data_IF_618842167193
#
_entry.id   IF_618842167193
#
_cell.length_a   1.000
_cell.length_b   1.000
_cell.length_c   1.000
_cell.angle_alpha   90.00
_cell.angle_beta   90.00
_cell.angle_gamma   90.00
#
_symmetry.space_group_name_H-M   'P 1'
#
loop_
_entity.id
_entity.type
_entity.pdbx_description
1 polymer ?
#
# COMPACT_ATOMS: atom_id res chain seq x y z
N UNK A 1 -18.62 17.00 58.44
CA UNK A 1 -18.32 17.19 57.03
C UNK A 1 -16.60 16.53 56.49
N UNK A 2 -16.31 15.43 56.79
CA UNK A 2 -15.58 14.53 56.03
C UNK A 2 -15.62 13.43 55.34
N UNK A 3 -16.05 13.65 54.73
CA UNK A 3 -16.92 12.58 53.07
C UNK A 3 -16.71 13.22 51.81
N UNK A 4 -16.13 14.57 52.22
CA UNK A 4 -16.21 15.21 50.77
C UNK A 4 -14.78 15.72 49.99
N UNK A 5 -14.01 15.36 51.06
CA UNK A 5 -12.11 15.25 50.19
C UNK A 5 -11.93 14.52 49.53
N UNK A 6 -12.10 12.79 50.22
CA UNK A 6 -11.94 11.58 49.15
C UNK A 6 -12.31 11.08 48.30
N UNK A 7 -13.80 12.07 47.86
CA UNK A 7 -14.34 11.94 47.00
C UNK A 7 -13.54 12.29 45.25
N UNK A 8 -13.79 13.90 46.41
CA UNK A 8 -12.91 14.65 45.14
C UNK A 8 -11.52 13.97 44.96
N UNK A 9 -10.29 13.51 45.87
CA UNK A 9 -9.15 13.09 45.58
C UNK A 9 -9.27 11.66 44.54
N UNK A 10 -10.19 11.09 44.77
CA UNK A 10 -10.64 9.55 44.09
C UNK A 10 -10.43 10.19 42.55
N UNK A 11 -11.11 10.74 42.47
CA UNK A 11 -11.73 11.56 40.80
C UNK A 11 -10.85 12.30 40.27
N UNK A 12 -9.95 12.73 40.79
CA UNK A 12 -8.14 13.48 40.42
C UNK A 12 -7.25 12.39 39.96
N UNK A 13 -7.33 11.38 41.03
CA UNK A 13 -6.14 10.25 40.70
C UNK A 13 -7.22 9.29 39.23
N UNK A 14 -8.44 9.07 38.84
CA UNK A 14 -8.60 8.53 37.89
C UNK A 14 -8.74 9.34 36.35
N UNK A 15 -8.54 10.82 36.80
CA UNK A 15 -8.02 11.62 35.69
C UNK A 15 -6.95 11.75 35.44
N UNK A 16 -6.28 11.41 36.55
CA UNK A 16 -4.41 11.19 36.35
C UNK A 16 -4.28 9.53 35.78
N UNK A 17 -4.92 8.82 35.56
CA UNK A 17 -4.55 7.36 35.00
C UNK A 17 -5.09 7.26 33.79
N UNK A 18 -6.21 7.80 33.65
CA UNK A 18 -6.91 8.16 32.17
C UNK A 18 -6.13 8.63 31.24
N UNK A 19 -5.08 9.51 31.60
CA UNK A 19 -4.15 10.75 30.54
C UNK A 19 -2.90 9.22 30.30
N UNK A 20 -2.80 8.36 30.79
CA UNK A 20 -1.54 7.76 30.49
C UNK A 20 -1.59 6.71 29.26
N UNK A 21 -2.95 6.25 29.31
CA UNK A 21 -3.56 5.14 27.99
C UNK A 21 -3.39 5.60 27.17
N UNK A 22 -3.24 6.91 26.48
CA UNK A 22 -3.31 7.71 25.05
C UNK A 22 -2.22 8.14 24.61
N UNK A 23 -1.00 7.40 24.54
CA UNK A 23 0.26 7.46 23.77
C UNK A 23 -0.12 6.31 22.49
N UNK A 24 -1.33 6.74 22.06
CA UNK A 24 -1.90 5.73 20.33
C UNK A 24 -0.33 5.67 19.81
N UNK A 25 -0.09 5.12 19.47
CA UNK A 25 1.04 4.31 18.25
C UNK A 25 1.38 5.61 17.48
N UNK A 26 1.69 6.36 17.49
CA UNK A 26 1.93 7.74 16.46
C UNK A 26 2.92 7.15 15.29
N UNK A 27 2.32 6.44 14.04
CA UNK A 27 3.29 6.38 13.09
C UNK A 27 3.72 7.37 13.21
N UNK A 28 5.56 7.04 13.15
CA UNK A 28 6.14 7.73 13.42
C UNK A 28 7.11 8.09 12.48
N UNK A 29 6.59 8.77 11.06
CA UNK A 29 7.40 9.54 10.03
C UNK A 29 8.63 9.79 10.56
N UNK A 30 9.95 9.39 9.97
CA UNK A 30 11.04 9.35 10.42
C UNK A 30 11.64 9.74 9.08
N UNK A 31 12.18 11.06 9.28
CA UNK A 31 13.26 11.66 8.08
C UNK A 31 15.04 11.08 8.22
N UNK A 32 15.12 10.58 7.62
CA UNK A 32 16.24 9.84 7.11
C UNK A 32 17.01 10.73 6.24
N UNK A 33 18.77 11.54 6.70
CA UNK A 33 19.21 11.81 5.24
C UNK A 33 20.44 11.59 5.63
N UNK A 34 20.88 11.92 3.74
CA UNK A 34 22.16 11.49 3.96
C UNK A 34 22.39 9.33 3.75
N UNK A 35 21.34 9.07 3.11
CA UNK A 35 21.33 7.59 2.80
C UNK A 35 21.85 7.28 1.75
N UNK A 36 22.81 6.47 1.69
CA UNK A 36 23.79 5.96 1.09
C UNK A 36 23.22 4.43 0.25
N UNK A 37 23.49 4.12 -0.88
CA UNK A 37 23.04 3.07 -1.53
C UNK A 37 24.44 3.02 -2.68
N UNK A 38 24.56 1.51 -3.05
CA UNK A 38 26.04 1.39 -4.04
C UNK A 38 26.08 -0.01 -4.62
N UNK A 39 25.84 0.36 -6.11
CA UNK A 39 26.19 -0.78 -7.09
C UNK A 39 27.60 -1.15 -7.83
N UNK A 40 28.49 -1.98 -8.03
CA UNK A 40 29.59 -1.96 -8.73
C UNK A 40 29.22 -2.20 -10.02
N UNK A 41 29.65 -1.42 -10.74
CA UNK A 41 29.26 -1.05 -12.61
C UNK A 41 30.31 -1.92 -12.94
N UNK A 42 30.05 -3.04 -13.10
CA UNK A 42 30.46 -4.16 -14.16
C UNK A 42 30.08 -3.68 -15.71
N UNK A 43 31.32 -4.93 -16.38
CA UNK A 43 30.74 -4.47 -17.64
C UNK A 43 29.59 -4.86 -18.24
N UNK A 44 28.38 -5.51 -17.59
CA UNK A 44 27.49 -6.58 -18.20
C UNK A 44 26.11 -5.55 -17.73
N UNK A 45 26.00 -4.37 -17.07
CA UNK A 45 25.39 -3.74 -16.32
C UNK A 45 25.32 -1.77 -17.25
N UNK A 46 24.85 -1.55 -17.76
CA UNK A 46 24.54 -0.41 -17.72
C UNK A 46 24.23 1.18 -16.58
N UNK A 47 25.24 2.30 -16.80
CA UNK A 47 24.94 3.26 -15.60
C UNK A 47 23.95 3.25 -15.20
N UNK A 48 22.39 3.50 -15.93
CA UNK A 48 21.32 3.54 -15.45
C UNK A 48 21.23 2.60 -14.55
N UNK A 49 21.02 1.70 -15.02
CA UNK A 49 21.15 -0.27 -14.28
C UNK A 49 21.86 -0.22 -13.22
N UNK A 50 22.85 0.68 -13.29
CA UNK A 50 23.56 0.57 -11.49
C UNK A 50 23.02 1.97 -10.62
N UNK A 51 22.80 2.80 -11.47
CA UNK A 51 22.10 4.14 -10.53
C UNK A 51 20.52 3.20 -9.70
N UNK A 52 20.40 2.22 -10.77
CA UNK A 52 18.87 2.10 -9.75
C UNK A 52 19.40 0.90 -9.23
N UNK A 53 20.00 0.52 -8.97
CA UNK A 53 20.42 -0.64 -8.25
C UNK A 53 20.99 -0.13 -6.81
N UNK A 54 21.87 1.04 -6.73
CA UNK A 54 22.26 1.76 -6.16
C UNK A 54 20.92 2.66 -5.25
N UNK A 55 20.44 3.24 -5.79
CA UNK A 55 19.11 3.79 -5.48
C UNK A 55 17.77 2.72 -4.76
N UNK A 56 17.67 1.48 -4.96
CA UNK A 56 17.01 0.52 -4.26
C UNK A 56 17.76 -0.07 -3.15
N UNK A 57 19.30 -0.22 -2.92
CA UNK A 57 20.10 -0.40 -1.94
C UNK A 57 20.52 0.96 -1.03
N UNK A 58 19.99 2.16 -1.63
CA UNK A 58 19.88 3.31 -0.54
C UNK A 58 18.76 3.40 0.12
N UNK A 59 17.38 2.94 -0.18
CA UNK A 59 16.58 2.66 0.25
C UNK A 59 16.23 1.67 0.71
N UNK A 60 16.96 0.53 1.29
CA UNK A 60 16.95 -0.43 1.76
C UNK A 60 17.61 0.19 3.17
N UNK A 61 18.85 0.87 3.07
CA UNK A 61 19.56 1.37 4.08
C UNK A 61 18.71 2.50 4.69
N UNK A 62 17.69 3.02 4.11
CA UNK A 62 17.09 4.32 4.81
C UNK A 62 15.83 2.97 5.56
N UNK A 63 15.10 2.01 5.02
CA UNK A 63 14.41 1.93 5.61
C UNK A 63 14.81 1.08 7.15
N UNK A 64 16.10 0.31 7.44
CA UNK A 64 17.19 0.36 8.22
C UNK A 64 17.40 0.99 9.30
N UNK A 65 18.06 2.23 8.53
CA UNK A 65 18.03 3.63 9.32
C UNK A 65 16.95 3.71 10.05
N UNK A 66 16.05 3.55 9.60
CA UNK A 66 14.59 4.37 10.42
C UNK A 66 14.08 3.43 11.49
N UNK A 67 14.19 2.09 11.28
CA UNK A 67 14.02 1.02 12.42
C UNK A 67 12.89 -0.19 11.76
N UNK A 68 12.39 -0.22 10.87
CA UNK A 68 11.94 -0.66 9.87
C UNK A 68 12.67 -2.07 9.87
N UNK A 69 11.96 -3.29 10.44
CA UNK A 69 12.25 -4.95 10.41
C UNK A 69 12.90 -4.96 8.72
N UNK A 70 13.71 -5.88 8.92
CA UNK A 70 14.17 -6.57 7.18
C UNK A 70 12.84 -7.58 6.69
N UNK A 71 11.90 -8.31 7.59
CA UNK A 71 11.08 -9.03 7.06
C UNK A 71 9.94 -7.80 6.29
N UNK A 72 10.29 -6.43 6.53
CA UNK A 72 9.34 -6.08 5.94
C UNK A 72 9.79 -4.75 4.48
N UNK A 73 10.95 -5.39 4.28
CA UNK A 73 11.27 -4.54 3.11
C UNK A 73 11.47 -4.96 1.66
N UNK A 74 10.40 -6.10 1.32
CA UNK A 74 10.20 -6.71 0.46
C UNK A 74 9.67 -6.32 -0.78
N UNK A 75 8.98 -4.68 -0.71
CA UNK A 75 7.75 -4.10 -1.74
C UNK A 75 8.84 -3.24 -2.61
N UNK A 76 9.97 -2.33 -2.04
CA UNK A 76 10.35 -1.43 -2.51
C UNK A 76 11.50 -1.58 -3.30
N UNK A 77 12.15 -2.58 -3.83
CA UNK A 77 13.30 -2.99 -4.82
C UNK A 77 12.69 -3.43 -5.97
N UNK A 78 11.46 -3.34 -6.34
CA UNK A 78 11.15 -3.99 -7.53
C UNK A 78 10.27 -2.95 -8.34
N UNK A 79 10.28 -1.56 -7.92
CA UNK A 79 9.41 -0.60 -9.02
C UNK A 79 10.62 -0.02 -9.50
N UNK A 80 11.46 -0.81 -10.45
CA UNK A 80 12.64 0.13 -11.59
C UNK A 80 12.96 -0.81 -12.24
N UNK A 81 12.57 -0.31 -13.86
CA UNK A 81 13.11 -0.81 -14.91
C UNK A 81 12.29 -2.20 -15.69
N UNK A 82 11.36 -1.27 -16.87
CA UNK A 82 11.54 -1.96 -18.02
C UNK A 82 11.55 -3.19 -19.02
N UNK A 83 10.51 -3.81 -18.36
CA UNK A 83 9.84 -5.52 -19.03
C UNK A 83 8.63 -5.40 -18.13
N UNK A 84 7.66 -5.75 -18.90
CA UNK A 84 6.73 -6.08 -18.09
C UNK A 84 6.34 -7.32 -17.58
N UNK A 85 7.07 -8.46 -17.93
CA UNK A 85 7.25 -9.63 -17.78
C UNK A 85 8.04 -9.75 -15.96
N UNK A 86 8.53 -8.98 -15.32
CA UNK A 86 9.39 -9.42 -14.36
C UNK A 86 8.37 -8.71 -13.64
N UNK A 87 7.46 -7.65 -13.85
CA UNK A 87 6.69 -7.17 -13.05
C UNK A 87 5.47 -8.01 -11.94
N UNK A 88 5.00 -9.34 -13.31
CA UNK A 88 4.32 -10.53 -13.02
C UNK A 88 5.15 -11.68 -11.81
N UNK A 89 6.14 -11.56 -11.48
CA UNK A 89 6.95 -12.47 -10.55
C UNK A 89 7.21 -11.42 -9.22
N UNK A 90 7.40 -10.41 -9.25
CA UNK A 90 7.24 -9.60 -8.10
C UNK A 90 5.66 -9.79 -7.48
N UNK A 91 4.40 -9.25 -8.34
CA UNK A 91 3.44 -9.15 -8.22
C UNK A 91 2.64 -10.50 -7.49
N UNK A 92 3.02 -12.05 -7.96
CA UNK A 92 2.67 -12.89 -7.26
C UNK A 92 3.14 -13.20 -5.79
N UNK A 93 4.27 -12.56 -5.44
CA UNK A 93 4.61 -12.90 -4.09
C UNK A 93 4.08 -11.41 -2.97
N UNK A 94 2.97 -11.00 -3.58
CA UNK A 94 1.93 -9.96 -2.79
C UNK A 94 0.89 -9.98 -2.48
N UNK A 95 0.68 -11.65 -2.33
CA UNK A 95 -0.55 -12.23 -1.87
C UNK A 95 -0.66 -12.14 -0.21
N UNK A 96 0.06 -11.59 0.18
CA UNK A 96 0.20 -11.35 1.95
C UNK A 96 0.75 -9.96 1.82
N UNK A 97 -0.57 -8.60 1.07
CA UNK A 97 -0.15 -7.12 1.91
C UNK A 97 -0.52 -6.88 3.55
N UNK A 98 0.78 -7.57 4.01
CA UNK A 98 1.24 -7.02 5.18
C UNK A 98 2.67 -6.12 4.65
N UNK A 99 2.26 -5.13 4.10
CA UNK A 99 3.29 -4.61 3.37
C UNK A 99 3.85 -2.98 4.34
N UNK A 100 4.72 -3.11 5.44
CA UNK A 100 5.00 -2.30 6.67
C UNK A 100 6.21 -1.32 6.34
N UNK A 101 6.16 -0.58 5.05
CA UNK A 101 7.07 0.57 4.99
C UNK A 101 6.65 1.48 4.14
N UNK A 102 6.82 2.42 4.28
CA UNK A 102 6.44 3.40 2.83
C UNK A 102 7.96 4.52 3.18
N UNK A 103 8.78 4.43 1.67
CA UNK A 103 9.46 5.67 1.98
C UNK A 103 9.11 6.58 0.85
N UNK A 104 9.29 7.82 1.24
CA UNK A 104 9.14 9.12 0.22
C UNK A 104 10.68 9.47 0.18
N UNK A 105 11.26 10.19 -1.18
CA UNK A 105 12.36 10.52 -1.50
C UNK A 105 11.74 12.11 -1.78
N UNK A 106 12.83 12.54 -1.23
CA UNK A 106 12.71 14.33 -1.00
C UNK A 106 14.08 14.23 -2.13
N UNK A 107 15.00 14.03 -1.87
CA UNK A 107 16.07 14.07 -3.20
C UNK A 107 16.97 13.19 -3.30
N UNK A 108 17.32 13.05 -4.39
CA UNK A 108 18.61 11.72 -5.07
C UNK A 108 19.51 12.23 -5.69
N UNK A 109 20.54 12.10 -5.20
CA UNK A 109 22.29 12.15 -5.68
C UNK A 109 23.02 11.33 -6.18
N UNK A 110 22.91 11.27 -7.63
CA UNK A 110 23.96 10.43 -8.11
C UNK A 110 25.38 10.71 -8.10
N UNK A 111 26.00 9.86 -7.66
CA UNK A 111 27.94 10.05 -7.97
C UNK A 111 28.30 8.87 -8.45
N UNK A 112 29.89 8.58 -8.83
CA UNK A 112 30.74 7.98 -9.34
C UNK A 112 31.87 7.85 -8.89
N UNK A 113 32.07 6.69 -7.84
CA UNK A 113 33.23 6.53 -6.63
C UNK A 113 33.58 5.08 -7.44
N UNK A 114 35.37 5.68 -7.32
CA UNK A 114 36.42 4.67 -8.11
C UNK A 114 37.11 4.24 -6.37
N UNK A 115 37.54 2.68 -6.39
CA UNK A 115 37.89 2.14 -5.15
C UNK A 115 38.87 0.97 -6.12
N UNK A 116 40.15 1.58 -6.09
CA UNK A 116 41.14 0.94 -7.52
C UNK A 116 40.75 0.71 -8.58
N UNK A 117 40.81 -0.39 -9.45
CA UNK A 117 40.08 -0.41 -10.25
C UNK A 117 38.96 -0.63 -10.14
N UNK A 118 37.48 -0.88 -9.62
CA UNK A 118 36.46 -1.05 -9.59
C UNK A 118 35.89 0.65 -9.40
N UNK A 119 34.56 0.86 -10.26
CA UNK A 119 34.11 1.62 -9.99
C UNK A 119 32.06 1.75 -9.88
N UNK A 120 31.88 2.16 -8.89
CA UNK A 120 30.47 1.83 -8.26
C UNK A 120 29.53 3.18 -8.40
N UNK A 121 28.94 3.11 -8.75
CA UNK A 121 27.42 3.68 -8.63
C UNK A 121 26.98 3.99 -7.22
N UNK A 122 26.95 5.42 -6.98
CA UNK A 122 26.33 5.51 -5.50
C UNK A 122 25.07 6.48 -5.77
N UNK A 123 24.15 5.97 -5.15
CA UNK A 123 23.23 6.95 -4.36
C UNK A 123 23.09 7.30 -3.71
N UNK A 124 22.58 9.01 -3.20
CA UNK A 124 22.46 9.96 -1.94
C UNK A 124 21.10 9.80 -1.56
N UNK A 125 20.18 9.97 -0.44
CA UNK A 125 18.81 10.08 -0.79
C UNK A 125 18.95 10.72 0.61
N UNK A 126 17.91 11.80 0.46
CA UNK A 126 17.15 11.87 1.60
C UNK A 126 16.01 11.62 1.59
N UNK A 127 15.27 11.35 2.68
CA UNK A 127 13.94 10.04 2.59
C UNK A 127 13.29 10.37 4.00
N UNK A 128 11.82 10.17 3.63
CA UNK A 128 10.61 10.31 4.66
C UNK A 128 10.52 8.56 5.02
N UNK A 129 10.82 7.85 5.52
CA UNK A 129 10.31 6.87 5.99
C UNK A 129 8.89 6.32 7.11
N UNK A 130 7.91 6.30 6.46
CA UNK A 130 6.97 5.51 7.94
C UNK A 130 7.14 4.21 8.18
N UNK A 131 7.84 3.90 9.33
CA UNK A 131 7.19 2.46 9.90
C UNK A 131 5.59 2.41 9.70
N UNK A 132 5.54 1.13 8.71
CA UNK A 132 4.23 0.70 8.99
C UNK A 132 3.89 0.25 11.26
N UNK A 133 2.93 0.97 11.28
CA UNK A 133 2.24 0.49 12.44
C UNK A 133 2.28 -0.72 13.35
N UNK A 134 1.89 -0.67 14.44
CA UNK A 134 1.28 -2.60 14.51
C UNK A 134 0.04 -2.92 13.67
N UNK A 135 0.23 -3.62 13.43
CA UNK A 135 -0.93 -4.14 12.08
C UNK A 135 -2.08 -4.88 13.66
N UNK A 136 -3.31 -4.73 13.14
CA UNK A 136 -4.30 -5.09 13.94
C UNK A 136 -4.59 -6.46 13.00
N UNK A 137 -4.32 -7.45 14.19
CA UNK A 137 -4.42 -8.83 13.22
C UNK A 137 -5.92 -9.12 13.43
N UNK A 138 -6.66 -8.57 14.09
CA UNK A 138 -8.58 -8.97 13.87
C UNK A 138 -9.22 -7.62 13.12
N UNK A 139 -8.32 -7.27 12.16
CA UNK A 139 -9.07 -6.49 10.98
C UNK A 139 -8.60 -6.94 9.42
N UNK A 140 -9.73 -7.92 9.14
CA UNK A 140 -9.27 -9.12 7.78
C UNK A 140 -10.54 -8.39 7.03
N UNK A 141 -9.50 -8.55 5.71
CA UNK A 141 -10.78 -8.05 4.62
C UNK A 141 -10.62 -9.50 3.68
N UNK A 142 -11.49 -10.33 3.15
CA UNK A 142 -11.55 -11.31 2.83
C UNK A 142 -12.58 -11.41 1.66
N UNK A 143 -12.25 -11.80 0.21
CA UNK A 143 -12.70 -11.36 -1.15
C UNK A 143 -12.77 -12.65 -1.64
N UNK A 144 -14.03 -13.32 -2.03
CA UNK A 144 -13.98 -14.61 -2.96
C UNK A 144 -15.20 -14.26 -3.85
N UNK A 145 -15.19 -14.96 -4.56
CA UNK A 145 -15.53 -14.98 -6.27
C UNK A 145 -15.33 -13.88 -7.29
N UNK A 146 -13.55 -13.89 -7.11
CA UNK A 146 -13.14 -13.38 -8.28
C UNK A 146 -12.06 -14.63 -9.26
N UNK A 147 -12.96 -14.47 -10.36
CA UNK A 147 -12.32 -15.55 -11.41
C UNK A 147 -11.12 -14.83 -11.62
N UNK A 148 -10.50 -16.04 -12.16
CA UNK A 148 -8.71 -15.24 -12.94
C UNK A 148 -9.07 -14.80 -13.93
N UNK A 149 -10.08 -15.37 -14.87
CA UNK A 149 -10.20 -15.05 -16.16
C UNK A 149 -11.47 -14.87 -16.66
N UNK A 150 -11.57 -13.17 -16.96
CA UNK A 150 -13.06 -13.34 -18.25
C UNK A 150 -13.12 -13.44 -19.00
N UNK A 151 -14.20 -13.79 -20.02
CA UNK A 151 -14.50 -13.41 -21.21
C UNK A 151 -14.83 -11.98 -21.52
N UNK A 152 -14.62 -11.47 -22.82
CA UNK A 152 -14.52 -10.15 -22.70
C UNK A 152 -16.21 -9.52 -23.09
N UNK A 153 -16.58 -8.80 -22.37
CA UNK A 153 -18.02 -8.35 -22.17
C UNK A 153 -18.83 -9.38 -20.95
N UNK A 154 -17.69 -9.52 -20.40
CA UNK A 154 -18.55 -10.63 -19.24
C UNK A 154 -18.67 -9.13 -17.87
N UNK A 155 -19.31 -10.15 -16.92
CA UNK A 155 -19.73 -9.16 -15.68
C UNK A 155 -18.52 -9.58 -15.11
N UNK A 156 -18.00 -8.71 -13.78
CA UNK A 156 -17.06 -9.07 -12.76
C UNK A 156 -18.20 -8.89 -11.63
N UNK A 157 -18.07 -10.29 -10.97
CA UNK A 157 -19.33 -10.28 -9.34
C UNK A 157 -18.38 -11.10 -8.67
N UNK A 158 -18.18 -10.29 -7.30
CA UNK A 158 -17.84 -11.26 -6.12
C UNK A 158 -18.30 -10.83 -4.72
N UNK A 159 -17.79 -11.63 -3.85
CA UNK A 159 -18.43 -10.80 -2.50
C UNK A 159 -17.35 -10.69 -1.38
N UNK A 160 -17.22 -9.87 -0.61
CA UNK A 160 -16.39 -9.03 0.29
C UNK A 160 -16.67 -9.11 1.87
N UNK A 161 -16.04 -9.90 2.71
CA UNK A 161 -16.41 -9.11 4.10
C UNK A 161 -15.25 -9.36 5.11
N UNK A 162 -15.61 -7.76 5.82
CA UNK A 162 -14.72 -7.45 6.84
C UNK A 162 -15.03 -8.30 8.07
N UNK A 163 -13.82 -8.21 8.55
CA UNK A 163 -13.87 -9.14 9.87
C UNK A 163 -13.04 -8.15 11.30
N UNK A 164 -13.24 -7.90 12.21
CA UNK A 164 -13.33 -7.44 13.61
C UNK A 164 -13.42 -5.89 13.73
N UNK A 165 -13.64 -5.22 12.45
CA UNK A 165 -14.32 -4.03 12.43
C UNK A 165 -15.46 -3.20 11.32
N UNK A 166 -15.60 -2.76 11.75
CA UNK A 166 -16.65 -1.67 10.56
C UNK A 166 -16.31 -1.14 9.53
N UNK A 167 -15.99 -0.72 8.22
CA UNK A 167 -15.06 -0.79 7.10
C UNK A 167 -15.94 0.21 6.07
N UNK A 168 -15.00 1.47 5.73
CA UNK A 168 -15.35 1.46 4.45
C UNK A 168 -14.64 0.99 3.44
N UNK A 169 -14.86 0.25 2.04
CA UNK A 169 -14.45 0.06 1.16
C UNK A 169 -14.19 0.79 0.36
N UNK A 170 -13.15 0.63 -1.01
CA UNK A 170 -12.21 1.24 -1.77
C UNK A 170 -11.95 0.55 -2.96
N UNK A 171 -12.51 -0.11 -4.25
CA UNK A 171 -11.97 -0.93 -5.35
C UNK A 171 -12.00 -0.11 -6.23
N UNK A 172 -10.24 -0.61 -6.83
CA UNK A 172 -10.02 0.12 -7.52
C UNK A 172 -9.43 -1.22 -8.59
N UNK A 173 -9.58 -0.25 -10.07
CA UNK A 173 -8.55 -1.04 -10.92
C UNK A 173 -7.19 -0.66 -11.84
N UNK A 174 -6.66 -1.44 -12.47
CA UNK A 174 -5.51 -0.54 -12.78
C UNK A 174 -4.86 -1.70 -14.14
N UNK A 175 -4.80 -1.07 -15.04
CA UNK A 175 -4.21 -1.66 -16.35
C UNK A 175 -2.63 -1.66 -16.61
N UNK A 176 -2.32 -1.33 -17.79
CA UNK A 176 -0.90 -1.07 -18.09
C UNK A 176 -0.97 0.23 -18.71
N UNK A 177 -1.94 1.20 -18.82
CA UNK A 177 -2.45 2.52 -19.42
C UNK A 177 -2.45 3.39 -18.17
N UNK A 178 -2.96 2.56 -16.90
CA UNK A 178 -3.63 3.72 -15.72
C UNK A 178 -4.61 2.97 -14.76
N UNK A 179 -5.49 3.58 -13.86
CA UNK A 179 -6.35 3.05 -13.53
C UNK A 179 -7.30 3.39 -13.52
N UNK A 180 -8.59 3.19 -12.31
CA UNK A 180 -9.69 4.29 -12.20
C UNK A 180 -10.40 3.64 -10.65
N UNK A 181 -11.11 4.17 -9.96
CA UNK A 181 -11.97 3.75 -9.21
C UNK A 181 -13.09 2.99 -9.41
N UNK A 182 -13.19 2.24 -8.96
CA UNK A 182 -14.56 0.98 -9.46
C UNK A 182 -15.83 1.85 -8.36
N UNK A 183 -14.91 1.35 -7.00
CA UNK A 183 -16.31 1.67 -5.56
C UNK A 183 -15.61 2.67 -4.36
N UNK A 184 -15.80 3.74 -4.07
CA UNK A 184 -17.39 4.25 -3.84
C UNK A 184 -17.27 5.06 -5.20
N UNK A 185 -18.30 5.27 -6.23
CA UNK A 185 -18.16 5.52 -7.80
C UNK A 185 -19.75 6.79 -7.75
N UNK A 186 -20.12 7.32 -9.07
CA UNK A 186 -21.08 7.71 -9.48
C UNK A 186 -22.29 6.99 -9.16
N UNK A 187 -22.54 6.22 -9.48
CA UNK A 187 -23.56 5.72 -9.21
C UNK A 187 -23.89 4.69 -7.98
N UNK A 188 -22.44 4.39 -7.61
CA UNK A 188 -22.36 3.43 -6.00
C UNK A 188 -21.95 4.53 -4.77
N UNK A 189 -22.83 5.25 -4.18
CA UNK A 189 -22.32 6.16 -2.91
C UNK A 189 -21.93 5.04 -1.87
N UNK A 190 -20.87 5.59 -1.27
CA UNK A 190 -20.16 5.26 -0.10
C UNK A 190 -21.01 4.67 0.35
N UNK A 191 -21.00 3.82 2.00
CA UNK A 191 -21.59 3.04 2.91
C UNK A 191 -20.94 2.19 3.62
N UNK A 192 -20.84 2.54 4.50
CA UNK A 192 -20.54 1.60 5.75
C UNK A 192 -20.24 0.20 5.91
N UNK A 193 -19.83 -0.56 5.68
CA UNK A 193 -19.81 -2.39 5.70
C UNK A 193 -19.66 -3.00 7.27
N UNK A 194 -20.71 -3.36 7.71
CA UNK A 194 -20.52 -3.76 9.00
C UNK A 194 -19.80 -5.02 8.90
N UNK A 195 -19.24 -5.36 9.87
CA UNK A 195 -18.24 -6.26 10.32
C UNK A 195 -19.09 -7.84 10.17
N UNK A 196 -18.98 -9.00 9.77
CA UNK A 196 -18.58 -10.18 9.80
C UNK A 196 -20.29 -10.21 8.83
N UNK A 197 -20.86 -9.39 8.52
CA UNK A 197 -21.37 -9.24 6.93
C UNK A 197 -20.89 -9.53 5.62
N UNK A 198 -21.49 -10.47 5.01
CA UNK A 198 -20.97 -10.73 3.17
C UNK A 198 -22.14 -9.43 2.72
N UNK A 199 -20.92 -8.80 1.79
CA UNK A 199 -21.75 -8.18 1.10
C UNK A 199 -21.43 -8.42 -0.55
N UNK A 200 -21.95 -8.38 -1.42
CA UNK A 200 -22.01 -8.77 -3.10
C UNK A 200 -21.51 -7.36 -3.75
N UNK A 201 -20.88 -7.58 -4.64
CA UNK A 201 -20.10 -6.20 -5.34
C UNK A 201 -20.79 -6.99 -7.27
N UNK A 202 -21.17 -6.17 -7.68
CA UNK A 202 -22.04 -4.18 -7.25
C UNK A 202 -22.71 -4.67 -6.21
N UNK A 203 -22.61 -3.20 -5.50
CA UNK A 203 -23.55 -3.13 -4.51
C UNK A 203 -25.17 -2.64 -4.63
N UNK A 204 -25.12 -2.30 -5.63
CA UNK A 204 -26.90 -1.97 -6.23
C UNK A 204 -26.43 -3.33 -6.95
N UNK A 205 -27.36 -3.76 -6.85
CA UNK A 205 -28.40 -4.87 -7.07
C UNK A 205 -28.69 -4.43 -9.13
N UNK A 206 -29.50 -3.49 -9.62
CA UNK A 206 -29.16 -2.76 -11.01
C UNK A 206 -28.34 -2.41 -11.65
N UNK A 207 -26.54 -3.03 -11.13
CA UNK A 207 -25.69 -2.30 -11.87
C UNK A 207 -24.85 -3.40 -12.26
N UNK A 208 -23.68 -3.47 -13.16
CA UNK A 208 -22.97 -4.74 -13.69
C UNK A 208 -21.20 -4.34 -13.70
N UNK A 209 -20.49 -4.84 -13.37
CA UNK A 209 -18.52 -4.00 -13.76
C UNK A 209 -18.57 -4.88 -14.62
N UNK A 210 -18.61 -4.14 -16.09
CA UNK A 210 -18.81 -4.91 -17.29
C UNK A 210 -16.80 -4.57 -17.88
N UNK A 211 -16.58 -6.36 -17.56
CA UNK A 211 -15.14 -6.61 -18.16
C UNK A 211 -14.89 -6.78 -19.54
N UNK A 212 -14.25 -6.00 -20.10
CA UNK A 212 -13.96 -5.16 -21.42
C UNK A 212 -12.64 -4.76 -21.85
N UNK A 213 -12.11 -5.08 -22.92
CA UNK A 213 -10.44 -5.03 -23.44
C UNK A 213 -10.83 -3.39 -24.03
N UNK A 214 -9.61 -2.87 -23.48
CA UNK A 214 -9.29 -1.75 -23.65
C UNK A 214 -9.03 -1.41 -25.44
N UNK A 215 -7.33 -2.47 -25.38
CA UNK A 215 -6.97 -2.84 -26.99
C UNK A 215 -8.08 -4.22 -27.47
N UNK A 216 -8.95 -4.43 -28.39
CA UNK A 216 -9.80 -5.02 -28.65
C UNK A 216 -8.59 -6.04 -30.06
N UNK A 217 -7.88 -5.43 -30.33
CA UNK A 217 -6.46 -5.99 -31.01
C UNK A 217 -5.60 -6.85 -30.12
N UNK A 218 -5.51 -6.82 -28.91
CA UNK A 218 -4.99 -7.58 -27.87
C UNK A 218 -5.84 -9.17 -27.44
N UNK A 219 -4.93 -9.55 -27.71
CA UNK A 219 -5.54 -11.31 -27.22
C UNK A 219 -6.02 -11.61 -26.19
N UNK A 220 -5.16 -11.12 -25.37
CA UNK A 220 -5.55 -10.92 -23.64
C UNK A 220 -5.49 -9.57 -23.16
N UNK A 221 -5.82 -9.00 -22.05
CA UNK A 221 -6.03 -7.90 -21.15
C UNK A 221 -5.47 -8.11 -19.71
N UNK A 222 -4.45 -7.62 -19.27
CA UNK A 222 -4.30 -7.82 -17.46
C UNK A 222 -4.66 -7.48 -17.00
N UNK A 223 -5.64 -7.18 -15.84
CA UNK A 223 -6.42 -6.11 -15.11
C UNK A 223 -5.83 -6.62 -13.41
N UNK A 224 -5.37 -5.14 -12.75
CA UNK A 224 -5.17 -5.68 -10.85
C UNK A 224 -6.37 -5.03 -10.58
N UNK A 225 -6.96 -5.77 -9.71
CA UNK A 225 -8.02 -5.84 -8.78
C UNK A 225 -7.75 -5.63 -7.87
N UNK A 226 -7.71 -3.91 -6.87
CA UNK A 226 -7.54 -3.39 -5.51
C UNK A 226 -8.77 -3.12 -4.69
N UNK A 227 -8.88 -3.99 -3.70
CA UNK A 227 -9.95 -3.82 -2.61
C UNK A 227 -9.54 -3.00 -1.10
N UNK A 228 -9.56 -2.23 -0.39
CA UNK A 228 -8.88 -1.19 0.48
C UNK A 228 -10.32 -1.58 1.33
N UNK A 229 -9.70 -1.71 2.55
CA UNK A 229 -10.71 -1.26 3.52
C UNK A 229 -10.28 -0.61 4.48
N UNK A 230 -10.50 0.45 5.18
CA UNK A 230 -10.59 1.27 6.16
C UNK A 230 -11.32 1.08 7.59
N UNK A 231 -11.06 1.19 8.43
CA UNK A 231 -11.64 1.87 10.05
C UNK A 231 -12.48 2.65 9.97
N UNK A 232 -11.73 3.85 9.01
CA UNK A 232 -12.55 5.36 9.22
C UNK A 232 -12.79 5.73 7.78
N UNK A 233 -13.41 6.66 7.59
CA UNK A 233 -14.00 7.01 6.31
C UNK A 233 -12.73 8.22 5.85
N UNK A 234 -11.64 7.21 5.04
CA UNK A 234 -10.56 8.50 4.50
C UNK A 234 -11.12 8.24 2.91
N UNK A 235 -11.22 9.33 2.34
CA UNK A 235 -11.33 9.53 0.78
C UNK A 235 -10.33 9.74 0.01
N UNK A 236 -10.47 9.00 -1.07
CA UNK A 236 -9.11 9.11 -2.05
C UNK A 236 -9.14 10.21 -2.67
N UNK A 237 -8.14 11.22 -2.97
CA UNK A 237 -8.60 12.26 -3.46
C UNK A 237 -7.52 12.72 -4.39
N UNK A 238 -7.05 12.29 -4.72
CA UNK A 238 -5.81 12.40 -5.69
C UNK A 238 -6.58 12.57 -7.37
N UNK A 239 -5.72 13.57 -7.71
CA UNK A 239 -6.45 13.91 -9.08
C UNK A 239 -5.85 12.59 -10.16
N UNK A 240 -5.11 12.10 -10.44
CA UNK A 240 -4.28 10.98 -11.59
C UNK A 240 -4.25 9.77 -10.56
N UNK A 241 -4.89 8.84 -10.97
CA UNK A 241 -5.10 7.43 -10.57
C UNK A 241 -3.92 6.43 -10.52
N UNK A 242 -2.86 6.28 -10.32
CA UNK A 242 -1.88 5.53 -10.50
C UNK A 242 -1.65 4.43 -9.34
N UNK A 243 -0.88 3.69 -9.25
CA UNK A 243 -0.44 2.54 -8.36
C UNK A 243 0.42 3.32 -7.40
N UNK A 244 1.36 4.39 -7.80
CA UNK A 244 1.91 5.27 -7.09
C UNK A 244 1.29 5.90 -6.01
N UNK A 245 -0.14 6.61 -6.64
CA UNK A 245 -1.00 7.49 -5.63
C UNK A 245 -1.29 6.34 -4.80
N UNK A 246 -2.06 5.40 -5.22
CA UNK A 246 -2.72 4.13 -4.68
C UNK A 246 -1.78 4.20 -3.22
N UNK A 247 -0.59 3.59 -3.49
CA UNK A 247 0.24 3.10 -2.55
C UNK A 247 0.38 4.64 -1.66
N UNK A 248 0.47 5.57 -1.84
CA UNK A 248 0.67 6.60 -1.68
C UNK A 248 -0.28 7.36 -0.45
N UNK A 249 -1.70 7.07 -0.56
CA UNK A 249 -2.63 6.97 0.23
C UNK A 249 -2.60 5.52 0.89
N UNK A 250 -2.75 4.53 0.73
CA UNK A 250 -2.54 3.07 1.77
C UNK A 250 -1.64 3.32 3.03
N UNK A 251 -0.39 4.43 2.86
CA UNK A 251 1.11 4.77 3.42
C UNK A 251 0.39 6.12 4.26
N UNK A 252 -0.53 7.01 4.03
CA UNK A 252 -0.98 7.50 4.36
C UNK A 252 -2.18 7.18 5.91
N UNK A 253 -2.72 5.96 5.63
CA UNK A 253 -3.44 5.26 6.27
C UNK A 253 -2.54 4.57 7.57
N UNK A 254 -3.14 4.66 9.04
CA UNK A 254 -2.33 3.90 9.89
C UNK A 254 -2.40 1.82 9.26
N UNK A 255 -1.45 1.35 9.48
CA UNK A 255 -1.49 0.38 9.00
C UNK A 255 -2.50 -0.73 10.02
N UNK A 256 -2.81 -0.33 11.47
CA UNK A 256 -3.86 -0.87 11.74
C UNK A 256 -5.50 -0.71 11.88
N UNK A 257 -5.85 0.64 10.98
CA UNK A 257 -6.55 1.43 9.99
C UNK A 257 -7.07 0.89 8.94
N UNK A 258 -6.16 0.20 8.05
CA UNK A 258 -6.24 -0.58 6.78
C UNK A 258 -6.02 -1.98 6.46
N UNK A 259 -7.06 -2.47 5.77
CA UNK A 259 -6.76 -3.94 5.08
C UNK A 259 -7.16 -4.02 3.69
N UNK A 260 -5.97 -4.77 2.90
CA UNK A 260 -6.00 -4.22 1.20
C UNK A 260 -6.62 -5.47 0.97
N UNK A 261 -6.67 -6.02 -0.53
CA UNK A 261 -6.76 -7.29 -1.15
C UNK A 261 -6.84 -7.10 -2.42
N UNK A 262 -5.70 -7.84 -2.98
CA UNK A 262 -5.50 -7.56 -4.37
C UNK A 262 -5.45 -9.02 -5.21
N UNK A 263 -5.82 -8.97 -6.51
CA UNK A 263 -5.63 -10.27 -7.53
C UNK A 263 -5.42 -9.41 -8.83
N UNK A 264 -4.83 -10.06 -9.92
CA UNK A 264 -4.72 -10.01 -11.08
C UNK A 264 -5.54 -10.73 -12.07
N UNK A 265 -5.98 -10.16 -12.65
CA UNK A 265 -7.31 -11.05 -13.64
C UNK A 265 -6.74 -10.55 -15.50
N UNK A 266 -7.34 -11.79 -15.90
CA UNK A 266 -6.91 -11.77 -17.26
C UNK A 266 -8.73 -11.25 -18.05
N UNK A 267 -8.53 -10.76 -18.96
CA UNK A 267 -10.05 -10.47 -19.79
C UNK A 267 -9.09 -11.20 -21.48
N UNK A 268 -9.95 -11.96 -21.62
CA UNK A 268 -9.85 -12.79 -23.33
C UNK A 268 -11.18 -11.88 -23.95
#
# INVERSE_FOLDING_TARGET
MKFSKFLLSSFLLLLAAGLVICAEAQEKTKKVRGVTGRCEITRHITLEQAENKALQDAKANALRKAGVSEKLWTVTGLISQDDGSEFSQVLSRMTTMQVEGYINILNVKYTVETEGDRSYSVATIDAEVKSGGTVDPTFVLDVNGVDGIYPNGSYLKFTAKVYGHDAYLHLFWFDETGGSVIYPGQYEKKQVFEKEKEYSFPVNPYMQYLMEKLDNSKKFETINLILVATKRDIPFVEEEITFDSLLKWIYAIPADERAAWREAVVIQ
#
